data_IF_639275961042
#
_entry.id   IF_639275961042
#
_cell.length_a   1.000
_cell.length_b   1.000
_cell.length_c   1.000
_cell.angle_alpha   90.00
_cell.angle_beta   90.00
_cell.angle_gamma   90.00
#
_symmetry.space_group_name_H-M   'P 1'
#
loop_
_entity.id
_entity.type
_entity.pdbx_description
1 polymer ?
#
# COMPACT_ATOMS: atom_id res chain seq x y z
N UNK A 1 -14.31 -6.15 -7.25
CA UNK A 1 -13.32 -6.08 -6.42
C UNK A 1 -12.11 -5.53 -6.94
N UNK A 2 -11.48 -6.62 -8.03
CA UNK A 2 -10.06 -6.63 -8.41
C UNK A 2 -9.70 -5.22 -8.76
N UNK A 3 -10.87 -4.01 -9.61
CA UNK A 3 -10.80 -2.92 -10.23
C UNK A 3 -10.04 -2.22 -8.86
N UNK A 4 -11.49 -2.36 -7.93
CA UNK A 4 -11.60 -1.25 -6.59
C UNK A 4 -10.18 -1.57 -5.94
N UNK A 5 -9.53 -2.59 -5.71
CA UNK A 5 -8.00 -2.47 -5.25
C UNK A 5 -6.99 -2.03 -6.12
N UNK A 6 -6.92 -1.71 -7.46
CA UNK A 6 -6.28 -1.26 -8.42
C UNK A 6 -6.36 -0.06 -8.61
N UNK A 7 -7.86 1.11 -8.23
CA UNK A 7 -7.88 2.19 -8.30
C UNK A 7 -7.31 2.08 -7.24
N UNK A 8 -7.73 2.05 -5.69
CA UNK A 8 -7.30 2.57 -4.33
C UNK A 8 -5.81 2.28 -4.44
N UNK A 9 -5.14 1.54 -4.38
CA UNK A 9 -3.61 1.61 -4.87
C UNK A 9 -2.79 2.89 -6.09
N UNK A 10 -3.42 2.96 -7.13
CA UNK A 10 -3.34 4.23 -7.87
C UNK A 10 -3.59 5.59 -7.03
N UNK A 11 -4.29 5.89 -6.36
CA UNK A 11 -4.91 7.10 -5.76
C UNK A 11 -3.93 7.09 -4.63
N UNK A 12 -3.71 6.38 -3.82
CA UNK A 12 -2.37 5.73 -2.78
C UNK A 12 -1.18 6.39 -3.66
N UNK A 13 -0.45 5.69 -4.73
CA UNK A 13 0.52 6.08 -4.80
C UNK A 13 0.65 8.04 -5.44
N UNK A 14 -0.69 8.43 -6.20
CA UNK A 14 -0.77 9.67 -6.50
C UNK A 14 -0.45 10.84 -5.17
N UNK A 15 -1.64 10.01 -4.12
CA UNK A 15 -1.40 10.92 -2.57
C UNK A 15 0.32 10.63 -2.42
N UNK A 16 1.03 10.27 -2.15
CA UNK A 16 1.85 9.77 -1.81
C UNK A 16 2.99 10.58 -2.26
N UNK A 17 2.97 10.45 -3.49
CA UNK A 17 3.71 11.07 -4.79
C UNK A 17 3.39 13.00 -4.92
N UNK A 18 1.94 13.59 -4.08
CA UNK A 18 1.76 14.79 -4.13
C UNK A 18 1.99 15.18 -2.72
N UNK A 19 2.48 14.67 -1.63
CA UNK A 19 2.11 14.87 -0.42
C UNK A 19 0.54 15.76 0.31
N UNK A 20 -0.05 14.73 -0.09
CA UNK A 20 -1.76 15.35 0.44
C UNK A 20 -1.74 14.84 1.40
N UNK A 21 -2.78 15.37 1.96
CA UNK A 21 -2.96 14.97 3.66
C UNK A 21 -2.96 13.84 3.88
N UNK A 22 -2.53 13.85 5.04
CA UNK A 22 -2.00 11.78 5.80
C UNK A 22 -3.40 11.55 5.86
N UNK A 23 -4.62 12.10 6.08
CA UNK A 23 -6.09 11.16 6.04
C UNK A 23 -6.08 10.73 5.02
N UNK A 24 -6.28 11.17 3.71
CA UNK A 24 -6.31 10.30 2.63
C UNK A 24 -5.43 9.13 2.20
N UNK A 25 -4.22 9.30 2.79
CA UNK A 25 -3.47 8.20 2.49
C UNK A 25 -3.72 7.23 3.51
N UNK A 26 -3.87 7.35 4.66
CA UNK A 26 -4.34 6.12 5.70
C UNK A 26 -5.78 5.66 5.59
N UNK A 27 -6.65 6.61 4.81
CA UNK A 27 -7.79 5.62 4.19
C UNK A 27 -7.67 4.75 2.88
N UNK A 28 -6.76 4.91 2.10
CA UNK A 28 -6.75 4.43 0.97
C UNK A 28 -5.61 2.97 1.77
N UNK A 29 -5.17 2.91 2.98
CA UNK A 29 -4.16 1.88 3.29
C UNK A 29 -5.33 0.89 4.38
N UNK A 30 -5.73 1.52 4.64
CA UNK A 30 -7.21 1.25 5.37
C UNK A 30 -8.12 0.25 4.51
N UNK A 31 -8.47 0.43 3.45
CA UNK A 31 -9.20 -0.12 2.41
C UNK A 31 -8.26 -1.14 1.91
N UNK A 32 -7.47 -1.18 1.81
CA UNK A 32 -6.31 -1.94 0.95
C UNK A 32 -5.99 -3.53 2.25
N UNK A 33 -5.72 -2.92 3.00
CA UNK A 33 -5.32 -3.94 4.25
C UNK A 33 -6.85 -4.68 4.75
N UNK A 34 -7.90 -4.55 4.34
CA UNK A 34 -9.17 -5.05 4.25
C UNK A 34 -9.92 -5.95 3.27
N UNK A 35 -8.70 -6.04 2.59
CA UNK A 35 -9.18 -6.42 1.29
C UNK A 35 -9.35 -8.38 1.82
N UNK A 36 -9.83 -9.03 1.56
CA UNK A 36 -9.61 -10.82 1.69
C UNK A 36 -8.57 -11.50 1.33
N UNK A 37 -8.17 -11.95 2.22
CA UNK A 37 -6.48 -12.88 2.55
C UNK A 37 -6.32 -13.76 1.54
N UNK A 38 -6.96 -13.50 0.08
CA UNK A 38 -6.65 -15.04 -1.00
C UNK A 38 -5.63 -13.83 -1.77
N UNK A 39 -4.97 -14.86 -2.59
CA UNK A 39 -3.55 -14.44 -3.47
C UNK A 39 -3.96 -13.32 -4.67
N UNK A 40 -5.40 -12.99 -5.02
CA UNK A 40 -5.43 -12.14 -5.64
C UNK A 40 -5.49 -10.88 -5.39
N UNK A 41 -5.62 -10.69 -4.38
CA UNK A 41 -5.33 -9.54 -3.11
C UNK A 41 -4.36 -9.12 -2.58
N UNK A 42 -2.83 -10.45 -2.45
CA UNK A 42 -1.91 -10.44 -1.92
C UNK A 42 -0.67 -8.89 -2.20
N UNK A 43 -0.84 -8.99 -3.60
CA UNK A 43 0.40 -7.93 -3.94
C UNK A 43 -0.35 -6.57 -3.39
N UNK A 44 -1.89 -6.62 -3.30
CA UNK A 44 -2.38 -4.83 -3.06
C UNK A 44 -2.12 -4.51 -1.64
N UNK A 45 -2.38 -5.93 -0.55
CA UNK A 45 -1.94 -5.62 0.88
C UNK A 45 -0.58 -5.12 1.50
N UNK A 46 0.27 -6.40 0.64
CA UNK A 46 1.72 -6.19 0.41
C UNK A 46 1.81 -4.06 0.25
N UNK A 47 1.79 -3.97 -1.11
CA UNK A 47 2.06 -2.33 -1.10
C UNK A 47 0.83 -1.64 -0.62
N UNK A 48 -0.03 -2.11 0.60
CA UNK A 48 -0.69 -1.02 1.88
C UNK A 48 0.30 -1.46 2.85
N UNK A 49 1.25 -2.52 3.38
CA UNK A 49 1.91 -2.58 3.88
C UNK A 49 2.98 -1.32 3.88
N UNK A 50 3.46 -1.75 2.68
CA UNK A 50 4.91 -0.44 1.85
C UNK A 50 4.49 0.36 2.58
N UNK A 51 3.19 1.20 2.07
CA UNK A 51 3.15 2.71 2.16
C UNK A 51 2.88 3.03 3.69
N UNK A 52 2.41 1.63 4.38
CA UNK A 52 1.66 2.11 5.68
C UNK A 52 3.26 2.45 6.58
N UNK A 53 3.95 1.70 6.32
CA UNK A 53 5.72 1.65 6.97
C UNK A 53 6.43 3.19 6.71
N UNK A 54 6.32 3.67 5.31
CA UNK A 54 6.97 4.87 4.64
C UNK A 54 6.37 6.12 5.46
N UNK A 55 4.84 5.86 5.76
CA UNK A 55 4.22 6.60 6.26
C UNK A 55 4.30 7.04 7.99
N UNK A 56 4.69 5.89 8.46
CA UNK A 56 5.28 5.98 9.96
C UNK A 56 6.86 5.99 10.25
N UNK A 57 7.33 6.81 8.79
CA UNK A 57 9.08 6.65 9.27
C UNK A 57 10.02 5.10 9.72
N UNK A 58 9.18 4.28 9.32
CA UNK A 58 9.68 2.86 9.19
C UNK A 58 10.31 2.47 7.81
N UNK A 59 11.68 3.32 7.49
CA UNK A 59 12.06 3.02 6.42
C UNK A 59 12.68 1.44 6.00
N UNK A 60 13.68 1.05 7.12
CA UNK A 60 13.61 -0.72 7.28
C UNK A 60 13.01 -1.65 7.19
N UNK A 61 11.06 -1.70 7.17
CA UNK A 61 10.24 -2.04 7.07
C UNK A 61 9.98 -2.11 5.89
N UNK A 62 9.98 -0.90 5.52
CA UNK A 62 9.56 -0.39 4.02
C UNK A 62 10.41 -1.16 2.56
N UNK A 63 11.78 -1.53 3.33
CA UNK A 63 13.16 -1.70 2.55
C UNK A 63 13.16 -3.15 2.54
N UNK A 64 12.56 -4.00 3.72
CA UNK A 64 12.12 -5.27 3.61
C UNK A 64 10.97 -6.06 2.60
N UNK A 65 10.15 -5.10 2.77
CA UNK A 65 8.70 -5.84 2.05
C UNK A 65 9.52 -5.21 0.00
N UNK A 66 10.05 -3.86 0.11
CA UNK A 66 10.81 -3.52 -1.23
C UNK A 66 11.54 -4.97 -2.13
N UNK A 67 12.80 -5.51 -1.01
CA UNK A 67 13.89 -6.51 -0.83
C UNK A 67 13.02 -7.57 -1.90
N UNK A 68 11.77 -8.25 -0.91
CA UNK A 68 10.92 -9.19 -1.29
C UNK A 68 10.06 -9.43 -2.40
N UNK A 69 10.03 -7.97 -2.97
CA UNK A 69 9.42 -8.39 -4.10
C UNK A 69 10.20 -7.83 -5.73
N UNK A 70 11.50 -7.65 -5.42
CA UNK A 70 12.63 -7.37 -6.30
C UNK A 70 13.20 -8.82 -6.76
N UNK A 71 13.49 -9.98 -5.61
CA UNK A 71 14.17 -10.82 -5.66
C UNK A 71 13.28 -11.98 -6.12
N UNK A 72 12.34 -11.36 -6.73
CA UNK A 72 11.03 -12.95 -7.08
C UNK A 72 10.68 -12.58 -8.59
#
# INVERSE_FOLDING_TARGET
MQLAAQIALKYLEICCKRQTKNSEIKNAIAFLQKLPKTTNFAIHRIAAEYYNRLVNHDQEGADKIANLLVRN
#
